data_IF_721749283566
#
_entry.id   IF_721749283566
#
_cell.length_a   1.000
_cell.length_b   1.000
_cell.length_c   1.000
_cell.angle_alpha   90.00
_cell.angle_beta   90.00
_cell.angle_gamma   90.00
#
_symmetry.space_group_name_H-M   'P 1'
#
loop_
_entity.id
_entity.type
_entity.pdbx_description
1 polymer ?
#
# COMPACT_ATOMS: atom_id res chain seq x y z
N UNK A 1 24.10 28.68 -13.16
CA UNK A 1 23.08 28.27 -12.56
C UNK A 1 23.44 26.87 -13.47
N UNK A 2 24.44 25.81 -12.31
CA UNK A 2 25.07 24.47 -12.42
C UNK A 2 24.01 23.30 -13.39
N UNK A 3 23.82 22.72 -14.48
CA UNK A 3 23.63 21.78 -15.69
C UNK A 3 23.38 20.72 -14.58
N UNK A 4 23.96 20.33 -13.35
CA UNK A 4 24.33 18.88 -12.78
C UNK A 4 22.52 18.89 -12.01
N UNK A 5 22.46 20.35 -11.14
CA UNK A 5 21.18 20.59 -10.60
C UNK A 5 19.81 20.47 -11.23
N UNK A 6 20.08 21.08 -12.54
CA UNK A 6 18.79 20.69 -13.34
C UNK A 6 18.62 19.31 -13.87
N UNK A 7 19.12 18.39 -14.54
CA UNK A 7 19.70 17.61 -14.50
C UNK A 7 18.89 16.42 -13.91
N UNK A 8 19.32 16.84 -12.15
CA UNK A 8 18.59 15.92 -11.18
C UNK A 8 17.33 16.60 -10.52
N UNK A 9 16.76 17.76 -10.95
CA UNK A 9 15.48 18.38 -10.84
C UNK A 9 14.98 17.82 -11.66
N UNK A 10 15.31 17.25 -12.86
CA UNK A 10 14.47 16.56 -13.81
C UNK A 10 14.43 15.09 -14.03
N UNK A 11 15.69 14.48 -13.36
CA UNK A 11 14.94 12.89 -13.20
C UNK A 11 14.50 12.64 -11.93
N UNK A 12 13.89 13.71 -10.84
CA UNK A 12 13.62 12.86 -10.03
C UNK A 12 12.26 13.66 -9.92
N UNK A 13 11.65 14.12 -10.64
CA UNK A 13 10.21 14.75 -10.82
C UNK A 13 10.01 13.17 -12.18
N UNK A 14 10.52 12.99 -12.83
CA UNK A 14 10.27 11.74 -13.73
C UNK A 14 10.35 10.39 -12.87
N UNK A 15 11.31 9.92 -11.79
CA UNK A 15 10.92 9.05 -11.25
C UNK A 15 9.72 9.00 -10.42
N UNK A 16 9.42 10.22 -9.92
CA UNK A 16 8.09 10.19 -8.82
C UNK A 16 6.88 9.97 -9.43
N UNK A 17 7.20 10.42 -10.90
CA UNK A 17 5.58 10.53 -12.03
C UNK A 17 5.68 9.19 -12.42
N UNK A 18 6.74 8.49 -12.97
CA UNK A 18 6.59 7.02 -13.05
C UNK A 18 6.03 5.90 -11.87
N UNK A 19 6.37 6.37 -10.44
CA UNK A 19 5.47 5.96 -9.38
C UNK A 19 4.42 5.89 -9.32
N UNK A 20 3.80 7.36 -9.50
CA UNK A 20 2.54 7.67 -9.19
C UNK A 20 1.78 6.78 -10.61
N UNK A 21 1.97 6.93 -11.95
CA UNK A 21 1.64 5.79 -13.11
C UNK A 21 1.79 4.36 -12.45
N UNK A 22 3.20 3.97 -12.12
CA UNK A 22 3.14 2.74 -11.36
C UNK A 22 1.77 2.28 -10.67
N UNK A 23 1.52 3.24 -9.58
CA UNK A 23 0.11 3.18 -8.55
C UNK A 23 -1.10 3.23 -9.25
N UNK A 24 -1.58 4.12 -10.43
CA UNK A 24 -2.15 4.11 -11.96
C UNK A 24 -2.66 2.69 -11.85
N UNK A 25 -1.69 1.98 -12.45
CA UNK A 25 -2.26 0.47 -13.01
C UNK A 25 -2.39 -0.41 -12.57
N UNK A 26 -1.68 0.00 -11.17
CA UNK A 26 -1.74 -1.52 -10.05
C UNK A 26 -3.37 -1.36 -9.25
N UNK A 27 -4.01 -0.23 -9.50
CA UNK A 27 -5.65 0.24 -8.76
C UNK A 27 -6.16 -0.46 -10.36
N UNK A 28 -6.02 -0.11 -11.17
CA UNK A 28 -6.98 -0.56 -12.66
C UNK A 28 -6.67 -2.04 -12.73
N UNK A 29 -5.85 -2.56 -12.23
CA UNK A 29 -5.20 -4.54 -12.29
C UNK A 29 -6.20 -5.15 -10.91
N UNK A 30 -6.60 -3.72 -9.85
CA UNK A 30 -7.37 -4.35 -8.90
C UNK A 30 -8.64 -4.60 -9.09
N UNK A 31 -9.30 -3.65 -10.37
CA UNK A 31 -10.38 -3.76 -11.04
C UNK A 31 -10.56 -4.71 -12.02
N UNK A 32 -9.73 -4.94 -12.45
CA UNK A 32 -9.69 -6.33 -13.44
C UNK A 32 -9.36 -7.80 -12.64
N UNK A 33 -8.94 -7.57 -11.39
CA UNK A 33 -9.06 -8.80 -10.45
C UNK A 33 -10.12 -9.32 -9.78
N UNK A 34 -10.90 -8.08 -9.11
CA UNK A 34 -12.39 -8.16 -8.59
C UNK A 34 -13.37 -8.86 -9.98
N UNK A 35 -13.05 -8.37 -10.63
CA UNK A 35 -13.84 -8.77 -12.30
C UNK A 35 -13.31 -10.20 -12.26
N UNK A 36 -12.78 -10.14 -12.55
CA UNK A 36 -12.04 -11.72 -12.72
C UNK A 36 -12.50 -12.73 -11.64
N UNK A 37 -12.42 -12.36 -10.58
CA UNK A 37 -12.93 -13.45 -9.94
C UNK A 37 -14.44 -13.61 -9.72
N UNK A 38 -15.26 -13.22 -10.57
CA UNK A 38 -16.21 -13.21 -10.44
C UNK A 38 -16.93 -14.86 -11.37
N UNK A 39 -15.64 -14.82 -12.16
CA UNK A 39 -15.40 -15.94 -13.20
C UNK A 39 -14.74 -16.92 -12.75
N UNK A 40 -13.99 -17.05 -11.73
CA UNK A 40 -12.86 -18.17 -11.49
C UNK A 40 -13.88 -19.17 -10.84
N UNK A 41 -13.18 -20.33 -11.15
CA UNK A 41 -14.04 -21.79 -10.99
C UNK A 41 -13.09 -21.84 -9.34
N UNK A 42 -12.29 -21.47 -8.48
CA UNK A 42 -11.97 -21.96 -7.35
C UNK A 42 -12.49 -20.69 -6.02
N UNK A 43 -13.83 -20.58 -6.13
CA UNK A 43 -14.15 -19.72 -5.50
C UNK A 43 -15.07 -19.61 -4.04
N UNK A 44 -14.20 -18.61 -3.37
CA UNK A 44 -14.67 -17.92 -2.22
C UNK A 44 -14.99 -16.79 -2.00
N UNK A 45 -15.62 -15.71 -3.85
CA UNK A 45 -15.63 -14.72 -3.80
C UNK A 45 -17.29 -14.66 -3.49
N UNK A 46 -17.56 -13.02 -3.31
CA UNK A 46 -18.84 -12.45 -3.40
C UNK A 46 -19.53 -12.67 -3.81
N UNK A 47 -19.84 -13.51 -4.89
CA UNK A 47 -20.16 -13.06 -6.12
C UNK A 47 -19.75 -14.16 -7.05
N UNK A 48 -20.71 -15.05 -7.62
CA UNK A 48 -19.70 -16.13 -8.66
C UNK A 48 -20.70 -16.05 -10.33
N UNK A 49 -20.35 -16.14 -11.71
CA UNK A 49 -21.19 -16.39 -12.36
C UNK A 49 -21.13 -18.08 -12.55
N UNK A 50 -22.07 -18.57 -13.57
CA UNK A 50 -21.97 -19.97 -13.95
C UNK A 50 -21.22 -19.93 -14.69
N UNK A 51 -20.53 -19.41 -15.46
CA UNK A 51 -19.57 -19.04 -16.72
C UNK A 51 -18.42 -19.11 -16.26
N UNK A 52 -18.10 -20.28 -15.18
CA UNK A 52 -16.11 -20.10 -14.69
C UNK A 52 -15.59 -20.41 -15.89
N UNK A 53 -14.00 -20.25 -15.70
CA UNK A 53 -12.89 -20.52 -16.30
C UNK A 53 -11.95 -20.70 -15.42
N UNK A 54 -11.03 -21.65 -15.64
CA UNK A 54 -9.89 -22.16 -14.84
C UNK A 54 -8.71 -20.92 -15.44
N UNK A 55 -8.66 -20.47 -16.65
CA UNK A 55 -7.91 -19.05 -17.12
C UNK A 55 -8.16 -18.23 -16.23
N UNK A 56 -9.65 -17.73 -15.91
CA UNK A 56 -9.21 -16.54 -14.83
C UNK A 56 -9.27 -16.79 -13.35
N UNK A 57 -8.83 -18.43 -12.68
CA UNK A 57 -8.32 -18.35 -11.78
C UNK A 57 -6.54 -17.95 -11.95
N UNK A 58 -6.24 -18.73 -12.86
CA UNK A 58 -4.69 -18.33 -13.44
C UNK A 58 -4.39 -16.70 -13.43
N UNK A 59 -5.22 -16.29 -13.93
CA UNK A 59 -5.15 -14.44 -14.05
C UNK A 59 -5.66 -13.60 -12.67
N UNK A 60 -6.48 -14.44 -11.90
CA UNK A 60 -6.69 -13.77 -10.28
C UNK A 60 -5.09 -14.10 -9.93
N UNK A 61 -4.70 -15.15 -9.62
CA UNK A 61 -3.68 -15.73 -8.99
C UNK A 61 -2.11 -14.95 -9.66
N UNK A 62 -2.03 -14.87 -10.58
CA UNK A 62 -1.02 -13.88 -11.14
C UNK A 62 -0.65 -12.69 -10.72
N UNK A 63 -1.75 -11.69 -11.25
CA UNK A 63 -1.99 -10.60 -10.68
C UNK A 63 -1.79 -9.84 -9.03
N UNK A 64 -2.58 -10.97 -8.38
CA UNK A 64 -2.82 -11.16 -6.41
C UNK A 64 -1.50 -11.08 -6.20
N UNK A 65 -0.15 -12.55 -7.03
CA UNK A 65 1.23 -12.53 -6.37
C UNK A 65 2.12 -11.27 -6.33
N UNK A 66 1.94 -10.12 -7.27
CA UNK A 66 2.72 -9.14 -7.22
C UNK A 66 2.15 -7.61 -7.11
N UNK A 67 0.86 -7.61 -7.21
CA UNK A 67 0.12 -6.16 -7.03
C UNK A 67 0.66 -5.99 -5.26
N UNK A 68 -0.09 -6.78 -4.43
CA UNK A 68 0.24 -6.37 -3.26
C UNK A 68 1.77 -6.27 -2.81
N UNK A 69 2.49 -6.86 -2.71
CA UNK A 69 3.92 -6.45 -2.86
C UNK A 69 4.20 -5.16 -3.41
N UNK A 70 3.95 -4.96 -5.17
CA UNK A 70 4.40 -4.08 -5.19
C UNK A 70 3.23 -2.76 -4.58
N UNK A 71 2.52 -2.76 -4.55
CA UNK A 71 2.01 -1.54 -3.57
C UNK A 71 2.23 -0.92 -2.75
N UNK A 72 2.64 -2.23 -1.48
CA UNK A 72 3.19 -1.95 -0.15
C UNK A 72 5.03 -1.07 -0.16
N UNK A 73 5.66 -1.67 -1.46
CA UNK A 73 7.12 -1.30 -1.53
C UNK A 73 6.60 0.39 -2.43
N UNK A 74 5.99 0.33 -3.22
CA UNK A 74 5.32 2.10 -3.09
C UNK A 74 4.90 2.81 -2.05
N UNK A 75 4.41 2.34 -1.55
CA UNK A 75 3.53 3.15 -0.03
C UNK A 75 5.20 3.36 0.85
N UNK A 76 5.49 1.98 1.15
CA UNK A 76 6.85 2.41 1.92
C UNK A 76 7.68 3.33 1.14
N UNK A 77 8.19 3.31 0.08
CA UNK A 77 8.71 4.38 -0.70
C UNK A 77 8.80 6.00 -0.13
N UNK A 78 6.95 6.10 -0.47
CA UNK A 78 6.61 7.62 -0.38
C UNK A 78 6.76 7.66 1.23
N UNK A 79 5.94 6.85 2.12
CA UNK A 79 6.21 7.32 3.28
C UNK A 79 7.62 7.29 3.94
N UNK A 80 8.86 6.64 3.45
CA UNK A 80 10.35 7.05 3.70
C UNK A 80 10.59 8.25 2.96
N UNK A 81 10.19 8.40 1.73
CA UNK A 81 10.58 10.31 1.21
C UNK A 81 9.54 11.41 2.05
N UNK A 82 8.62 10.96 2.17
CA UNK A 82 7.72 12.57 3.04
C UNK A 82 8.36 12.09 4.53
N UNK A 83 8.69 11.21 5.22
CA UNK A 83 10.34 11.04 6.59
C UNK A 83 11.42 12.08 5.86
N UNK A 84 12.16 11.51 5.14
CA UNK A 84 13.08 12.72 4.73
C UNK A 84 13.07 14.27 4.48
N UNK A 85 12.35 14.53 4.01
CA UNK A 85 11.85 15.71 3.42
C UNK A 85 11.37 16.64 4.49
N UNK A 86 10.72 15.95 5.67
CA UNK A 86 10.19 16.56 6.36
C UNK A 86 11.06 16.83 8.15
N UNK A 87 11.63 17.86 8.51
CA UNK A 87 11.83 17.26 10.48
C UNK A 87 10.64 16.44 10.82
N UNK A 88 11.42 15.23 11.42
CA UNK A 88 10.28 14.64 12.15
C UNK A 88 10.07 15.19 13.38
N UNK A 89 8.50 15.64 13.74
CA UNK A 89 7.87 16.52 14.51
C UNK A 89 7.67 15.71 15.90
N UNK A 90 8.46 14.60 15.82
CA UNK A 90 8.44 13.09 16.89
C UNK A 90 6.74 12.04 16.81
N UNK A 91 6.98 11.20 17.21
CA UNK A 91 6.35 9.95 17.27
C UNK A 91 4.56 10.15 16.65
N UNK A 92 3.81 11.11 18.26
CA UNK A 92 3.17 10.94 18.36
C UNK A 92 2.33 12.16 17.13
N UNK A 93 2.98 13.19 16.55
CA UNK A 93 2.51 13.90 15.57
C UNK A 93 2.50 13.09 14.03
N UNK A 94 3.43 12.53 14.20
CA UNK A 94 3.61 11.49 12.57
C UNK A 94 2.52 10.39 13.01
N UNK A 95 1.82 10.09 13.74
CA UNK A 95 1.03 9.09 14.29
C UNK A 95 -0.72 9.47 13.83
N UNK A 96 -0.15 10.86 14.53
CA UNK A 96 -2.09 11.57 13.98
C UNK A 96 -2.25 12.36 12.44
N UNK A 97 -0.91 12.24 12.05
CA UNK A 97 -0.88 12.60 10.16
C UNK A 97 -1.68 11.54 9.54
N UNK A 98 -0.80 10.06 10.12
CA UNK A 98 -1.25 8.91 9.73
C UNK A 98 -2.73 8.57 9.71
N UNK A 99 -3.48 8.99 11.07
CA UNK A 99 -4.90 8.29 11.28
C UNK A 99 -5.73 9.44 10.70
N UNK A 100 -4.97 10.69 10.68
CA UNK A 100 -6.06 11.41 9.57
C UNK A 100 -5.80 11.26 7.95
N UNK A 101 -4.51 10.43 7.49
CA UNK A 101 -5.09 10.36 6.21
C UNK A 101 -5.12 9.46 5.76
N UNK A 102 -5.41 8.13 7.07
CA UNK A 102 -5.72 6.77 5.90
C UNK A 102 -6.14 6.51 6.81
N UNK A 103 -6.84 6.89 8.27
CA UNK A 103 -7.96 6.38 9.28
C UNK A 103 -9.15 6.96 9.19
N UNK A 104 -9.47 8.03 8.75
CA UNK A 104 -10.88 9.18 8.09
C UNK A 104 -11.10 8.71 6.86
N UNK A 105 -9.96 8.85 5.77
CA UNK A 105 -10.65 8.10 4.52
C UNK A 105 -11.02 6.49 4.73
N UNK A 106 -10.47 5.51 5.29
CA UNK A 106 -10.70 4.22 5.78
C UNK A 106 -12.49 4.14 7.04
N UNK A 107 -12.46 5.00 7.66
CA UNK A 107 -13.97 5.29 7.98
C UNK A 107 -14.99 5.63 7.87
N UNK A 108 -14.61 6.80 6.68
CA UNK A 108 -15.99 7.20 5.81
C UNK A 108 -15.91 6.01 4.92
N UNK A 109 -15.31 5.47 3.99
CA UNK A 109 -15.21 4.38 2.58
C UNK A 109 -16.09 3.12 3.54
N UNK A 110 -15.47 3.08 4.63
CA UNK A 110 -15.81 1.95 5.30
C UNK A 110 -17.68 1.68 5.65
N UNK A 111 -18.05 3.33 6.26
CA UNK A 111 -19.52 3.39 6.76
C UNK A 111 -20.37 3.74 5.50
N UNK A 112 -19.55 3.86 4.34
CA UNK A 112 -20.81 4.44 3.55
C UNK A 112 -21.00 3.19 2.25
N UNK A 113 -19.99 2.39 2.16
CA UNK A 113 -19.91 0.96 1.22
C UNK A 113 -20.08 -0.11 1.81
N UNK A 114 -19.43 -0.07 3.09
CA UNK A 114 -20.04 -1.78 4.10
C UNK A 114 -21.30 -1.63 3.90
N UNK A 115 -22.25 -0.88 4.37
CA UNK A 115 -23.36 -1.43 4.23
C UNK A 115 -24.28 -1.71 3.01
N UNK A 116 -24.28 -0.56 2.01
CA UNK A 116 -24.59 -1.04 0.61
C UNK A 116 -24.63 -2.08 0.23
N UNK A 117 -23.21 -2.76 0.03
CA UNK A 117 -22.47 -4.26 -0.17
C UNK A 117 -23.04 -5.46 0.59
N UNK A 118 -23.08 -5.11 1.83
CA UNK A 118 -23.98 -5.89 2.65
C UNK A 118 -25.54 -6.03 2.25
N UNK A 119 -26.29 -4.98 2.32
CA UNK A 119 -27.30 -5.26 1.33
C UNK A 119 -27.32 -5.69 0.08
N UNK A 120 -26.66 -5.49 -0.75
CA UNK A 120 -26.63 -6.29 -2.07
C UNK A 120 -26.41 -8.00 -2.04
N UNK A 121 -25.54 -7.76 -0.68
CA UNK A 121 -25.23 -9.38 -0.74
C UNK A 121 -26.24 -10.36 0.01
N UNK A 122 -27.02 -9.54 1.02
CA UNK A 122 -27.88 -10.33 1.93
C UNK A 122 -29.68 -10.16 2.02
N UNK A 123 -29.57 -8.95 1.07
CA UNK A 123 -31.13 -8.01 1.82
C UNK A 123 -31.14 -7.66 2.54
N UNK A 124 -29.84 -7.23 3.04
CA UNK A 124 -30.47 -6.35 4.70
C UNK A 124 -29.65 -5.48 5.03
N UNK A 125 -29.85 -4.34 5.25
CA UNK A 125 -28.95 -2.98 6.10
C UNK A 125 -27.73 -3.47 6.54
N UNK A 126 -28.24 -4.62 7.73
CA UNK A 126 -27.28 -4.57 8.68
C UNK A 126 -27.03 -5.98 9.30
N UNK A 127 -26.12 -6.86 9.88
CA UNK A 127 -26.24 -8.00 10.27
C UNK A 127 -27.10 -7.91 11.73
N UNK A 128 -28.14 -7.81 12.15
CA UNK A 128 -28.89 -7.64 13.01
C UNK A 128 -28.62 -8.46 14.07
N UNK A 129 -28.25 -10.00 13.91
CA UNK A 129 -27.92 -11.14 14.89
C UNK A 129 -27.13 -10.94 15.98
N UNK A 130 -26.46 -9.37 15.89
CA UNK A 130 -25.43 -8.57 17.01
C UNK A 130 -23.81 -9.37 17.09
N UNK A 131 -23.94 -10.66 16.22
CA UNK A 131 -22.36 -11.30 15.79
C UNK A 131 -21.43 -10.96 15.02
N UNK A 132 -22.36 -10.24 14.13
CA UNK A 132 -20.87 -9.62 13.10
C UNK A 132 -20.55 -8.43 13.40
N UNK A 133 -19.57 -8.04 12.81
CA UNK A 133 -19.04 -6.39 12.81
C UNK A 133 -18.98 -7.02 11.19
N UNK A 134 -19.73 -5.36 10.62
CA UNK A 134 -19.77 -4.94 9.28
C UNK A 134 -18.44 -5.47 8.54
N UNK A 135 -18.43 -6.01 7.19
CA UNK A 135 -16.86 -6.67 6.82
C UNK A 135 -16.05 -5.43 6.43
N UNK A 136 -15.30 -5.77 6.35
CA UNK A 136 -13.80 -4.61 5.95
C UNK A 136 -13.75 -4.78 4.19
N UNK A 137 -14.29 -6.04 3.98
CA UNK A 137 -14.09 -6.35 2.10
C UNK A 137 -12.54 -5.99 1.66
N UNK A 138 -12.78 -5.18 0.49
CA UNK A 138 -11.93 -4.71 0.15
C UNK A 138 -10.74 -3.63 0.83
N UNK A 139 -11.68 -3.75 2.57
CA UNK A 139 -10.56 -2.08 3.11
C UNK A 139 -9.64 -2.69 3.79
N UNK A 140 -9.05 -3.97 3.66
CA UNK A 140 -8.40 -4.55 4.76
C UNK A 140 -7.01 -4.06 4.28
N UNK A 141 -6.06 -3.70 3.35
CA UNK A 141 -5.77 -3.38 3.02
C UNK A 141 -5.13 -2.07 3.48
N UNK A 142 -6.07 -1.03 3.65
CA UNK A 142 -5.83 0.03 4.14
C UNK A 142 -5.54 0.27 5.85
N UNK A 143 -6.13 -1.39 6.50
CA UNK A 143 -5.71 -1.07 7.67
C UNK A 143 -4.48 -1.66 8.10
N UNK A 144 -3.87 -2.97 7.03
CA UNK A 144 -2.67 -3.21 7.13
C UNK A 144 -1.40 -1.62 6.87
N UNK A 145 -1.71 -0.87 5.76
CA UNK A 145 -0.85 -0.11 5.90
C UNK A 145 -1.21 1.10 7.13
N UNK A 146 -2.25 1.61 7.81
CA UNK A 146 -2.48 1.84 8.96
C UNK A 146 -1.65 1.14 10.05
N UNK A 147 -1.79 -0.02 10.15
CA UNK A 147 -1.03 -1.04 11.60
C UNK A 147 0.54 -0.86 11.17
N UNK A 148 1.01 -1.13 10.04
CA UNK A 148 2.48 -0.83 9.24
C UNK A 148 2.75 0.60 9.96
N UNK A 149 2.28 1.81 9.14
CA UNK A 149 2.61 3.01 9.44
C UNK A 149 3.76 2.90 10.76
N UNK A 150 3.18 2.98 11.91
CA UNK A 150 3.81 3.12 12.92
C UNK A 150 5.90 2.65 12.95
N UNK A 151 5.60 1.19 12.56
CA UNK A 151 6.93 0.93 12.61
C UNK A 151 7.81 1.53 11.19
N UNK A 152 7.93 2.33 10.05
CA UNK A 152 8.39 2.81 9.30
C UNK A 152 9.56 3.97 9.76
N UNK A 153 9.08 4.70 10.69
CA UNK A 153 10.41 5.46 11.61
C UNK A 153 11.46 4.76 11.97
N UNK A 154 10.72 3.60 13.21
CA UNK A 154 12.32 2.74 13.69
C UNK A 154 12.42 2.06 12.31
N UNK A 155 12.27 1.35 11.20
CA UNK A 155 13.02 1.15 10.43
C UNK A 155 13.91 1.79 9.72
N UNK A 156 13.23 3.38 9.33
CA UNK A 156 13.66 4.45 8.48
C UNK A 156 15.55 4.31 9.69
N UNK A 157 14.97 4.51 11.17
CA UNK A 157 16.39 4.98 11.41
C UNK A 157 17.18 3.67 11.79
N UNK A 158 17.16 2.14 11.77
CA UNK A 158 17.35 1.55 11.76
C UNK A 158 17.92 1.07 10.44
N UNK A 159 17.66 1.35 9.33
CA UNK A 159 18.62 1.63 7.90
C UNK A 159 19.12 2.37 7.72
N UNK A 160 19.03 3.81 8.69
CA UNK A 160 20.22 5.03 8.58
C UNK A 160 21.52 4.21 9.31
N UNK A 161 21.27 3.79 10.78
CA UNK A 161 22.16 3.82 11.62
C UNK A 161 22.61 1.95 10.75
N UNK A 162 22.76 1.27 10.26
CA UNK A 162 23.58 0.75 9.49
C UNK A 162 24.15 0.85 8.05
N UNK A 163 23.42 2.06 7.29
CA UNK A 163 24.40 3.04 6.24
C UNK A 163 25.37 3.33 6.69
N UNK A 164 25.21 4.25 7.94
CA UNK A 164 26.47 4.94 8.52
C UNK A 164 27.56 3.93 9.23
N UNK A 165 27.31 2.89 10.08
CA UNK A 165 28.09 1.73 9.82
C UNK A 165 28.95 1.19 9.29
N UNK A 166 28.05 0.87 7.73
CA UNK A 166 28.93 0.77 6.54
C UNK A 166 30.23 1.85 5.98
N UNK A 167 29.87 3.01 5.96
CA UNK A 167 30.25 3.67 5.83
C UNK A 167 31.67 4.16 6.62
N UNK A 168 31.36 3.41 8.10
CA UNK A 168 32.70 3.79 8.95
C UNK A 168 33.54 2.46 8.68
N UNK A 169 33.01 1.33 8.39
CA UNK A 169 33.69 0.19 8.24
C UNK A 169 35.23 0.39 6.76
N UNK A 170 34.51 0.90 5.41
CA UNK A 170 34.83 1.39 4.12
C UNK A 170 35.85 1.98 4.39
N UNK A 171 35.48 2.94 5.35
CA UNK A 171 36.69 4.32 5.49
C UNK A 171 37.99 3.35 6.11
N UNK A 172 37.65 2.61 7.69
CA UNK A 172 38.73 2.19 8.24
C UNK A 172 39.41 0.99 7.10
N UNK A 173 38.72 0.44 6.50
CA UNK A 173 39.93 -0.81 5.71
C UNK A 173 40.13 -0.15 4.45
N UNK A 174 40.00 1.62 3.74
CA UNK A 174 41.28 1.83 2.97
C UNK A 174 42.69 2.59 4.09
N UNK A 175 42.50 2.41 5.14
CA UNK A 175 43.20 2.87 6.07
C UNK A 175 44.31 2.01 6.18
N UNK A 176 44.29 0.82 6.36
CA UNK A 176 44.85 -0.62 6.10
C UNK A 176 45.40 -1.02 4.70
N UNK A 177 44.99 -0.22 3.34
CA UNK A 177 45.26 -0.38 2.40
C UNK A 177 46.41 0.45 1.80
N UNK A 178 47.11 1.31 2.55
CA UNK A 178 47.86 2.56 2.28
C UNK A 178 49.24 2.32 3.16
#
# INVERSE_FOLDING_TARGET
>A
MDGTVASRCVAERFRDSALDAGRGILMLLGVVLHTSNIYAENDEWLLSDDASSPFFDLLVSAIHSFRMPAFFLIAGYFCALALAKRPFRGFRSYLADRLLRLGVPLLVVWLLLSPVQYWVLHDSWWPLDGRSVLPLYHLWFLVDLLVLSPFVPAFQSLVRAAMVRLEAIESLAWWESV
#
